data_IF_628965261197
#
_entry.id   IF_628965261197
#
_cell.length_a   1.000
_cell.length_b   1.000
_cell.length_c   1.000
_cell.angle_alpha   90.00
_cell.angle_beta   90.00
_cell.angle_gamma   90.00
#
_symmetry.space_group_name_H-M   'P 1'
#
loop_
_entity.id
_entity.type
_entity.pdbx_description
1 polymer ?
#
# COMPACT_ATOMS: atom_id res chain seq x y z
N UNK A 1 25.27 39.96 -17.34
CA UNK A 1 25.95 39.14 -17.69
C UNK A 1 25.77 37.47 -17.52
N UNK A 2 24.74 36.55 -18.14
CA UNK A 2 24.70 35.16 -18.87
C UNK A 2 25.08 34.15 -17.25
N UNK A 3 24.28 33.54 -17.72
CA UNK A 3 23.24 32.72 -18.28
C UNK A 3 23.36 31.36 -18.18
N UNK A 4 21.86 30.62 -18.22
CA UNK A 4 21.67 29.47 -18.44
C UNK A 4 19.77 29.04 -18.02
N UNK A 5 19.48 29.34 -18.91
CA UNK A 5 17.99 29.01 -19.45
C UNK A 5 18.24 27.90 -20.06
N UNK A 6 18.03 26.77 -19.82
CA UNK A 6 17.69 25.32 -20.74
C UNK A 6 17.15 24.45 -19.89
N UNK A 7 16.07 24.40 -19.84
CA UNK A 7 14.86 23.11 -19.47
C UNK A 7 13.58 23.48 -19.47
N UNK A 8 12.75 23.90 -20.07
CA UNK A 8 11.42 24.34 -20.40
C UNK A 8 10.55 23.24 -19.93
N UNK A 9 10.66 22.99 -18.51
CA UNK A 9 9.65 22.46 -17.63
C UNK A 9 8.83 23.33 -16.56
N UNK A 10 7.73 23.77 -17.24
CA UNK A 10 6.76 24.41 -16.11
C UNK A 10 6.33 23.84 -15.15
N UNK A 11 6.74 23.61 -13.81
CA UNK A 11 6.43 23.04 -13.25
C UNK A 11 5.25 24.17 -12.17
N UNK A 12 4.39 24.02 -13.22
CA UNK A 12 3.12 24.78 -12.72
C UNK A 12 1.97 23.98 -12.13
N UNK A 13 2.82 23.07 -10.87
CA UNK A 13 1.42 22.58 -9.62
C UNK A 13 2.08 22.62 -8.11
N UNK A 14 2.51 24.02 -7.77
CA UNK A 14 2.13 24.84 -6.06
C UNK A 14 1.75 25.55 -6.48
N UNK A 15 0.78 25.37 -6.11
CA UNK A 15 -0.21 26.55 -5.50
C UNK A 15 0.42 26.97 -3.72
N UNK A 16 1.51 28.11 -3.69
CA UNK A 16 1.85 28.61 -2.44
C UNK A 16 0.69 28.60 -1.61
N UNK A 17 -0.21 28.91 -1.66
CA UNK A 17 -1.44 28.96 -0.82
C UNK A 17 -2.06 28.19 0.11
N UNK A 18 -1.33 26.77 0.05
CA UNK A 18 -2.15 25.58 0.62
C UNK A 18 -0.96 25.98 2.00
N UNK A 19 -1.68 26.24 2.98
CA UNK A 19 -1.05 26.36 4.33
C UNK A 19 -0.50 25.22 4.91
N UNK A 20 0.20 24.75 5.73
CA UNK A 20 1.13 23.84 6.31
C UNK A 20 0.33 23.05 7.47
N UNK A 21 -0.80 23.80 7.36
CA UNK A 21 -1.54 23.21 8.30
C UNK A 21 -3.16 22.84 8.04
N UNK A 22 -3.25 22.26 6.87
CA UNK A 22 -4.29 21.54 6.81
C UNK A 22 -3.87 20.64 6.75
N UNK A 23 -4.52 18.94 7.39
CA UNK A 23 -4.27 17.82 6.99
C UNK A 23 -3.82 17.10 5.75
N UNK A 24 -2.73 17.03 5.61
CA UNK A 24 -2.19 16.04 4.32
C UNK A 24 -2.88 14.70 4.48
N UNK A 25 -3.37 13.75 3.77
CA UNK A 25 -3.58 12.75 4.30
C UNK A 25 -2.81 11.93 2.91
N UNK A 26 -1.19 11.06 3.44
CA UNK A 26 -0.62 10.48 2.42
C UNK A 26 -1.00 8.97 3.61
N UNK A 27 -1.40 8.07 2.65
CA UNK A 27 -1.12 6.90 3.18
C UNK A 27 0.09 5.64 2.59
N UNK A 28 0.30 5.04 3.47
CA UNK A 28 2.09 4.49 3.37
C UNK A 28 2.94 4.84 3.35
N UNK A 29 3.23 5.77 4.29
CA UNK A 29 5.01 6.54 4.35
C UNK A 29 5.22 6.65 5.83
N UNK A 30 5.12 5.43 7.14
CA UNK A 30 5.59 6.03 8.02
C UNK A 30 6.65 6.90 8.37
N UNK A 31 7.27 7.11 7.61
CA UNK A 31 8.51 8.23 7.55
C UNK A 31 7.91 9.86 7.84
N UNK A 32 6.87 10.00 7.78
CA UNK A 32 6.17 11.44 8.12
C UNK A 32 6.01 11.65 9.17
N UNK A 33 5.09 10.88 10.16
CA UNK A 33 5.66 10.28 11.73
C UNK A 33 6.66 11.54 12.30
N UNK A 34 8.13 11.05 11.74
CA UNK A 34 9.43 11.24 12.20
C UNK A 34 9.49 13.07 12.21
N UNK A 35 8.53 13.87 11.18
CA UNK A 35 9.10 15.17 11.13
C UNK A 35 7.81 15.78 11.60
N UNK A 36 6.99 15.05 12.85
CA UNK A 36 5.84 15.82 13.30
C UNK A 36 4.50 16.14 13.08
N UNK A 37 4.55 15.69 11.29
CA UNK A 37 3.75 16.51 10.90
C UNK A 37 2.41 15.39 11.13
N UNK A 38 1.35 16.25 11.18
CA UNK A 38 -0.21 15.86 11.35
C UNK A 38 -1.21 15.76 10.67
N UNK A 39 -1.93 15.20 9.28
CA UNK A 39 -1.88 13.36 10.63
C UNK A 39 -0.96 12.28 10.10
N UNK A 40 0.18 12.77 9.65
CA UNK A 40 1.86 12.49 9.55
C UNK A 40 1.67 10.91 9.06
N UNK A 41 0.53 10.33 8.83
CA UNK A 41 0.45 8.80 8.50
C UNK A 41 -0.53 7.89 9.01
N UNK A 42 -1.33 7.46 8.42
CA UNK A 42 -2.67 6.57 9.31
C UNK A 42 -1.54 5.65 9.85
N UNK A 43 -1.81 5.20 11.24
CA UNK A 43 -1.30 3.87 11.70
C UNK A 43 -2.66 3.03 11.54
N UNK A 44 -1.89 1.91 10.39
CA UNK A 44 -3.52 0.77 10.62
C UNK A 44 -2.98 -0.77 11.02
N UNK A 45 -1.70 -0.31 12.01
CA UNK A 45 -1.54 -1.69 12.38
C UNK A 45 -2.17 -2.61 13.12
N UNK A 46 -3.74 -1.96 13.70
CA UNK A 46 -4.91 -2.65 14.45
C UNK A 46 -5.55 -2.74 13.58
N UNK A 47 -5.13 -2.82 12.12
CA UNK A 47 -7.02 -2.92 11.42
C UNK A 47 -6.21 -3.93 10.25
N UNK A 48 -6.75 -5.48 10.51
CA UNK A 48 -6.79 -6.28 9.82
C UNK A 48 -7.16 -6.23 8.49
N UNK A 49 -6.64 -7.25 7.56
CA UNK A 49 -7.55 -7.21 6.24
C UNK A 49 -8.85 -7.70 6.25
N UNK A 50 -9.48 -8.67 7.35
CA UNK A 50 -11.28 -9.01 7.81
C UNK A 50 -11.77 -7.53 7.52
N UNK A 51 -11.28 -6.45 8.53
CA UNK A 51 -11.87 -5.16 8.78
C UNK A 51 -11.79 -4.43 7.72
N UNK A 52 -10.81 -4.07 6.85
CA UNK A 52 -10.64 -3.86 5.50
C UNK A 52 -11.83 -4.62 4.83
N UNK A 53 -11.89 -5.29 4.87
CA UNK A 53 -13.15 -6.82 3.71
C UNK A 53 -13.77 -5.86 3.71
N UNK A 54 -14.19 -6.39 5.48
CA UNK A 54 -16.08 -6.44 5.80
C UNK A 54 -16.25 -4.91 5.37
N UNK A 55 -15.37 -3.95 5.10
CA UNK A 55 -15.54 -2.29 5.02
C UNK A 55 -15.78 -1.89 3.60
N UNK A 56 -14.77 -2.43 2.82
CA UNK A 56 -14.52 -1.93 1.59
C UNK A 56 -14.82 -2.87 0.19
N UNK A 57 -15.28 -4.77 0.88
CA UNK A 57 -15.79 -5.30 -0.32
C UNK A 57 -14.69 -5.90 -1.27
N UNK A 58 -15.53 -5.58 -2.21
CA UNK A 58 -15.21 -5.58 -4.06
C UNK A 58 -14.44 -4.40 -4.04
N UNK A 59 -14.54 -3.50 -3.72
CA UNK A 59 -13.52 -2.34 -3.96
C UNK A 59 -12.25 -2.85 -3.81
N UNK A 60 -11.52 -3.63 -2.50
CA UNK A 60 -10.08 -4.18 -2.35
C UNK A 60 -9.84 -4.88 -3.25
N UNK A 61 -8.64 -4.73 -4.02
CA UNK A 61 -7.64 -5.45 -4.89
C UNK A 61 -7.83 -7.52 -4.51
N UNK A 62 -7.17 -7.14 -3.43
CA UNK A 62 -7.55 -8.92 -2.74
C UNK A 62 -9.09 -9.20 -2.21
N UNK A 63 -10.01 -8.61 -2.47
CA UNK A 63 -11.10 -9.09 -1.72
C UNK A 63 -11.60 -10.02 -1.88
N UNK A 64 -11.31 -11.28 -2.83
CA UNK A 64 -11.67 -12.43 -2.64
C UNK A 64 -10.54 -13.06 -1.56
N UNK A 65 -9.63 -12.96 -1.31
CA UNK A 65 -8.60 -13.67 -0.25
C UNK A 65 -9.69 -14.48 0.66
N UNK A 66 -8.72 -15.68 1.09
CA UNK A 66 -8.86 -16.19 2.16
C UNK A 66 -8.11 -16.11 3.29
N UNK A 67 -8.48 -16.28 4.50
CA UNK A 67 -7.91 -15.92 5.77
C UNK A 67 -7.55 -17.02 6.49
N UNK A 68 -6.19 -17.72 6.38
CA UNK A 68 -6.00 -18.79 7.26
C UNK A 68 -4.98 -19.06 8.07
N UNK A 69 -4.85 -19.62 8.96
CA UNK A 69 -3.17 -19.96 9.32
C UNK A 69 -2.30 -20.71 8.57
N UNK A 70 -1.16 -20.70 8.24
CA UNK A 70 0.00 -21.54 7.28
C UNK A 70 -0.13 -23.18 7.21
N UNK A 71 -0.26 -23.55 8.79
CA UNK A 71 -0.62 -25.25 9.11
C UNK A 71 -2.13 -25.54 8.53
N UNK A 72 -2.95 -24.49 8.39
CA UNK A 72 -4.19 -25.25 7.61
C UNK A 72 -4.50 -25.19 6.74
N UNK A 73 -3.49 -24.67 5.62
CA UNK A 73 -4.19 -24.24 4.16
C UNK A 73 -3.84 -25.04 3.79
N UNK A 74 -4.86 -24.88 2.48
CA UNK A 74 -4.80 -25.55 1.46
C UNK A 74 -4.36 -24.64 0.44
N UNK A 75 -2.72 -25.11 -0.31
CA UNK A 75 -2.34 -24.27 -1.40
C UNK A 75 -2.52 -24.68 -2.60
N UNK A 76 -3.55 -24.68 -3.14
CA UNK A 76 -4.10 -25.20 -4.22
C UNK A 76 -3.91 -24.84 -5.67
N UNK A 77 -3.36 -23.91 -5.94
CA UNK A 77 -2.31 -23.06 -7.03
C UNK A 77 -0.96 -23.30 -7.36
N UNK A 78 -0.47 -23.10 -8.18
CA UNK A 78 1.55 -23.64 -8.33
C UNK A 78 1.88 -22.34 -7.77
N UNK A 79 1.11 -21.34 -7.63
CA UNK A 79 1.14 -19.72 -7.14
C UNK A 79 0.05 -18.86 -6.40
N UNK A 80 1.00 -18.50 -5.16
CA UNK A 80 -0.56 -17.51 -4.44
C UNK A 80 0.20 -16.39 -4.11
N UNK A 81 -0.23 -14.95 -4.05
CA UNK A 81 -0.38 -13.88 -3.13
C UNK A 81 -0.33 -14.33 -1.66
N UNK A 82 0.71 -14.30 -0.98
CA UNK A 82 0.83 -13.81 0.03
C UNK A 82 1.13 -12.78 1.20
N UNK A 83 0.29 -12.58 2.01
CA UNK A 83 0.73 -11.22 2.95
C UNK A 83 0.14 -11.74 4.09
N UNK A 84 0.92 -11.74 5.17
CA UNK A 84 0.13 -11.20 6.98
C UNK A 84 -1.46 -10.64 6.63
N UNK A 85 -1.67 -10.74 7.48
CA UNK A 85 -3.52 -10.24 7.65
C UNK A 85 -3.40 -8.62 8.21
N UNK A 86 -2.23 -8.76 9.32
CA UNK A 86 -2.13 -7.26 9.53
C UNK A 86 -1.44 -6.49 8.84
N UNK A 87 -1.23 -5.47 9.29
CA UNK A 87 0.01 -4.59 8.48
C UNK A 87 1.57 -4.21 9.77
N UNK A 88 1.69 -5.68 10.25
CA UNK A 88 3.10 -6.08 11.43
C UNK A 88 4.00 -5.90 10.61
N UNK A 89 4.14 -6.04 8.68
CA UNK A 89 5.26 -6.37 7.75
C UNK A 89 6.08 -7.42 8.40
N UNK A 90 5.84 -8.74 9.04
CA UNK A 90 6.44 -9.92 9.69
C UNK A 90 7.09 -10.02 8.54
N UNK A 91 6.00 -9.73 7.27
CA UNK A 91 6.96 -10.09 5.84
C UNK A 91 6.22 -9.63 4.72
N UNK A 92 6.67 -9.12 3.59
CA UNK A 92 6.38 -8.21 2.63
C UNK A 92 5.48 -9.65 2.04
N UNK A 93 4.05 -8.67 1.12
CA UNK A 93 3.53 -9.30 0.75
C UNK A 93 3.92 -9.65 -0.64
N UNK A 94 3.71 -10.94 -1.08
CA UNK A 94 4.55 -11.17 -2.49
C UNK A 94 3.63 -12.73 -3.07
N UNK A 95 4.19 -12.80 -4.36
CA UNK A 95 3.40 -13.74 -4.92
C UNK A 95 4.50 -14.91 -4.57
N UNK A 96 4.21 -16.11 -3.73
CA UNK A 96 4.89 -17.25 -3.03
C UNK A 96 4.51 -18.54 -4.27
N UNK A 97 5.59 -19.64 -4.13
CA UNK A 97 5.13 -21.24 -4.64
C UNK A 97 4.56 -21.92 -3.75
N UNK A 98 4.18 -23.02 -3.73
CA UNK A 98 4.14 -23.26 -2.62
C UNK A 98 5.07 -24.03 -1.21
N UNK A 99 6.04 -24.20 -2.07
CA UNK A 99 7.45 -24.89 -1.20
C UNK A 99 7.86 -23.33 -0.37
N UNK A 100 7.89 -22.20 -1.03
CA UNK A 100 8.14 -20.79 -0.25
C UNK A 100 7.10 -20.30 0.93
N UNK A 101 5.72 -20.82 0.59
CA UNK A 101 4.24 -20.61 1.58
C UNK A 101 5.19 -21.85 2.80
N UNK A 102 5.28 -23.14 2.30
CA UNK A 102 4.93 -23.90 3.49
C UNK A 102 6.55 -23.87 4.41
N UNK A 103 7.18 -23.23 4.05
CA UNK A 103 8.93 -22.44 4.74
C UNK A 103 8.13 -21.41 5.48
N UNK A 104 7.33 -20.45 5.43
CA UNK A 104 6.54 -20.01 7.12
C UNK A 104 6.02 -20.72 8.17
N UNK A 105 6.18 -20.17 9.38
CA UNK A 105 5.82 -20.09 10.59
C UNK A 105 4.56 -20.67 10.23
N UNK A 106 3.64 -22.21 10.86
CA UNK A 106 2.78 -22.64 10.59
C UNK A 106 1.44 -21.80 11.31
N UNK A 107 1.60 -21.06 12.38
CA UNK A 107 0.72 -20.86 13.05
C UNK A 107 0.51 -19.02 12.49
N UNK A 108 1.37 -18.91 11.68
CA UNK A 108 1.28 -17.53 10.73
C UNK A 108 -0.37 -17.37 10.34
N UNK A 109 -0.92 -16.43 10.66
CA UNK A 109 -2.14 -16.05 9.80
C UNK A 109 -1.98 -14.77 8.70
N UNK A 110 -2.13 -15.66 7.70
CA UNK A 110 -2.01 -14.76 6.10
C UNK A 110 -3.44 -14.90 5.38
N UNK A 111 -3.26 -13.79 4.53
CA UNK A 111 -4.31 -13.49 3.51
C UNK A 111 -3.49 -14.24 2.17
N UNK A 112 -4.56 -15.47 1.70
CA UNK A 112 -4.04 -16.31 0.48
C UNK A 112 -4.93 -15.25 -0.69
N UNK A 113 -4.58 -15.18 -1.82
CA UNK A 113 -5.29 -14.77 -2.95
C UNK A 113 -4.42 -15.22 -4.05
N UNK A 114 -5.44 -15.27 -5.30
CA UNK A 114 -4.54 -15.21 -6.62
C UNK A 114 -4.05 -14.51 -6.91
N UNK A 115 -2.47 -14.60 -7.36
CA UNK A 115 -1.82 -13.41 -8.15
C UNK A 115 -2.57 -12.50 -9.23
N UNK A 116 -2.70 -11.62 -8.99
CA UNK A 116 -3.04 -10.37 -9.73
C UNK A 116 -2.26 -9.52 -10.70
N UNK A 117 -1.85 -9.41 -11.81
CA UNK A 117 -1.03 -8.62 -12.18
C UNK A 117 -0.92 -6.90 -11.81
N UNK A 118 0.01 -6.42 -11.22
CA UNK A 118 0.14 -5.29 -11.15
C UNK A 118 0.92 -4.41 -12.50
N UNK A 119 -0.18 -3.30 -13.34
CA UNK A 119 0.57 -2.73 -14.04
C UNK A 119 0.91 -1.50 -13.61
N UNK A 120 0.61 -1.08 -12.60
CA UNK A 120 1.21 0.44 -11.90
C UNK A 120 0.71 0.25 -10.60
N UNK A 121 0.93 0.55 -9.77
CA UNK A 121 0.75 1.09 -8.10
C UNK A 121 0.71 2.50 -8.15
N UNK A 122 -0.09 3.27 -7.61
CA UNK A 122 -0.29 4.77 -7.85
C UNK A 122 -0.24 5.24 -5.99
N UNK A 123 0.72 6.44 -5.69
CA UNK A 123 0.18 7.22 -4.28
C UNK A 123 -0.57 8.19 -4.77
N UNK A 124 -1.28 8.70 -3.75
CA UNK A 124 -2.30 9.66 -3.99
C UNK A 124 -2.36 10.70 -2.39
N UNK A 125 -2.25 11.79 -2.71
CA UNK A 125 -2.11 13.16 -1.46
C UNK A 125 -3.79 13.59 -1.79
N UNK A 126 -4.23 13.18 -0.05
CA UNK A 126 -5.84 13.91 -0.64
C UNK A 126 -5.82 15.04 0.38
N UNK A 127 -6.46 16.23 0.26
CA UNK A 127 -6.95 17.27 1.14
C UNK A 127 -8.05 17.53 0.74
N UNK A 128 -8.94 17.39 1.96
CA UNK A 128 -10.29 18.34 1.80
C UNK A 128 -10.93 17.17 0.79
N UNK A 129 -10.66 16.37 1.12
CA UNK A 129 -11.38 15.28 0.01
C UNK A 129 -11.18 15.63 -1.76
N UNK A 130 -10.37 16.11 -2.10
CA UNK A 130 -9.86 16.22 -3.27
C UNK A 130 -8.40 15.52 -3.21
N UNK A 131 -8.54 15.08 -4.49
CA UNK A 131 -7.09 14.56 -4.82
C UNK A 131 -5.91 16.05 -5.12
N UNK A 132 -4.68 15.92 -4.57
CA UNK A 132 -4.17 17.54 -4.88
C UNK A 132 -3.01 16.97 -5.31
N UNK A 133 -2.13 15.61 -5.43
CA UNK A 133 -0.76 14.99 -6.09
C UNK A 133 -1.07 13.69 -6.29
N UNK A 134 -0.22 13.35 -7.29
CA UNK A 134 -0.35 11.74 -7.08
C UNK A 134 1.18 11.34 -7.89
N UNK A 135 2.25 10.18 -7.63
CA UNK A 135 3.24 9.70 -8.11
C UNK A 135 2.95 8.36 -8.29
N UNK A 136 3.56 7.55 -9.28
CA UNK A 136 3.87 6.67 -9.93
C UNK A 136 4.51 5.81 -8.75
N UNK A 137 4.45 4.68 -8.10
CA UNK A 137 5.45 4.30 -7.11
C UNK A 137 6.02 3.03 -7.28
N UNK A 138 5.33 2.15 -8.45
CA UNK A 138 6.01 1.34 -9.22
C UNK A 138 4.84 1.00 -10.58
N UNK A 139 5.88 -0.04 -11.62
CA UNK A 139 5.17 -0.33 -12.99
C UNK A 139 5.45 -1.50 -12.64
N UNK A 140 4.91 -2.43 -13.19
CA UNK A 140 5.08 -3.76 -13.66
C UNK A 140 5.35 -4.10 -12.11
N UNK A 141 4.16 -5.25 -11.53
CA UNK A 141 4.51 -5.70 -10.54
C UNK A 141 3.35 -7.38 -10.38
#
# INVERSE_FOLDING_TARGET
MNGLSRLGVSWSLYDASASFDDPVMCMGSPKLKKHGWSPGGFDLSHVSFEAQCAKWGAHLLNSGSAVTRVGDAEFLAERAFVRPVDDSKSFSGRVMTRDEFLALPKDALVQLAEPREILTASRFWSLRGEVVAHSVYARGG
#
